data_IF_710642280735
#
_entry.id   IF_710642280735
#
_cell.length_a   1.000
_cell.length_b   1.000
_cell.length_c   1.000
_cell.angle_alpha   90.00
_cell.angle_beta   90.00
_cell.angle_gamma   90.00
#
_symmetry.space_group_name_H-M   'P 1'
#
loop_
_entity.id
_entity.type
_entity.pdbx_description
1 polymer ?
#
# COMPACT_ATOMS: atom_id res chain seq x y z
N UNK A 1 31.56 28.44 41.45
CA UNK A 1 31.94 27.35 40.15
C UNK A 1 31.07 27.07 39.47
N UNK A 2 29.57 27.60 38.79
CA UNK A 2 29.39 27.67 37.31
C UNK A 2 29.96 26.69 36.56
N UNK A 3 29.56 25.69 35.84
CA UNK A 3 27.99 26.27 34.97
C UNK A 3 26.99 25.81 35.03
N UNK A 4 25.65 26.32 34.98
CA UNK A 4 25.03 26.20 33.92
C UNK A 4 24.27 24.94 33.85
N UNK A 5 22.97 24.70 33.46
CA UNK A 5 21.99 24.04 32.15
C UNK A 5 20.71 23.90 32.99
N UNK A 6 20.00 25.01 33.06
CA UNK A 6 18.48 25.65 33.01
C UNK A 6 18.15 25.01 31.24
N UNK A 7 16.87 24.96 31.90
CA UNK A 7 16.26 24.47 30.66
C UNK A 7 16.54 23.87 29.30
N UNK A 8 16.38 22.53 29.07
CA UNK A 8 15.84 21.53 28.48
C UNK A 8 16.08 19.97 28.56
N UNK A 9 14.84 19.51 29.14
CA UNK A 9 14.09 18.18 27.97
C UNK A 9 12.80 18.02 27.91
N UNK A 10 12.10 18.93 28.60
CA UNK A 10 10.44 18.89 28.38
C UNK A 10 9.77 19.33 27.29
N UNK A 11 10.44 20.35 26.70
CA UNK A 11 9.95 21.40 25.48
C UNK A 11 10.45 20.82 24.28
N UNK A 12 11.59 19.87 23.95
CA UNK A 12 11.86 19.45 22.99
C UNK A 12 11.10 17.79 22.71
N UNK A 13 10.56 17.51 23.96
CA UNK A 13 9.88 15.88 23.70
C UNK A 13 8.61 16.01 23.52
N UNK A 14 7.86 16.98 24.56
CA UNK A 14 6.09 17.55 23.93
C UNK A 14 6.37 17.83 22.15
N UNK A 15 6.95 18.55 21.52
CA UNK A 15 7.14 18.82 20.03
C UNK A 15 7.53 17.45 19.20
N UNK A 16 8.07 16.64 19.42
CA UNK A 16 8.31 15.42 19.21
C UNK A 16 7.21 14.18 19.57
N UNK A 17 6.73 14.35 20.66
CA UNK A 17 6.05 13.34 20.71
C UNK A 17 4.06 13.72 19.86
N UNK A 18 3.93 15.28 19.98
CA UNK A 18 3.11 15.25 19.56
C UNK A 18 3.43 15.34 17.88
N UNK A 19 4.28 15.98 17.54
CA UNK A 19 4.75 15.03 15.85
C UNK A 19 4.60 14.06 15.33
N UNK A 20 5.14 13.13 16.26
CA UNK A 20 4.45 11.95 16.36
C UNK A 20 3.43 11.27 16.45
N UNK A 21 2.41 12.40 17.60
CA UNK A 21 1.07 11.90 16.86
C UNK A 21 0.22 12.04 15.86
N UNK A 22 0.86 13.31 15.51
CA UNK A 22 0.22 13.53 14.05
C UNK A 22 0.46 13.07 12.75
N UNK A 23 1.85 12.21 12.63
CA UNK A 23 2.32 11.63 11.88
C UNK A 23 1.08 9.84 11.74
N UNK A 24 1.21 9.81 13.84
CA UNK A 24 0.40 8.10 13.42
C UNK A 24 -0.59 8.76 13.14
N UNK A 25 -1.21 9.93 13.35
CA UNK A 25 -2.62 10.19 13.08
C UNK A 25 -2.98 10.10 11.34
N UNK A 26 -1.97 10.63 11.27
CA UNK A 26 -2.17 11.03 9.02
C UNK A 26 -2.11 9.02 8.50
N UNK A 27 -1.68 8.61 9.39
CA UNK A 27 -0.84 7.31 8.79
C UNK A 27 -2.29 6.50 9.15
N UNK A 28 -3.14 6.45 9.73
CA UNK A 28 -4.09 5.74 10.22
C UNK A 28 -5.41 6.27 9.09
N UNK A 29 -4.89 7.43 9.16
CA UNK A 29 -5.98 8.15 7.87
C UNK A 29 -5.92 7.75 6.77
N UNK A 30 -5.00 7.87 5.97
CA UNK A 30 -4.47 7.29 5.24
C UNK A 30 -4.74 5.65 4.66
N UNK A 31 -4.21 4.87 5.95
CA UNK A 31 -4.56 3.25 5.67
C UNK A 31 -6.30 3.18 5.99
N UNK A 32 -6.63 3.53 6.61
CA UNK A 32 -8.82 3.84 5.92
C UNK A 32 -8.81 4.37 4.95
N UNK A 33 -8.47 5.57 4.49
CA UNK A 33 -8.50 5.65 2.88
C UNK A 33 -8.52 4.47 1.90
N UNK A 34 -7.09 4.01 1.97
CA UNK A 34 -7.12 2.55 0.90
C UNK A 34 -8.21 1.26 1.54
N UNK A 35 -8.12 1.06 2.98
CA UNK A 35 -9.80 0.29 3.28
C UNK A 35 -10.45 1.02 2.20
N UNK A 36 -11.35 1.89 2.53
CA UNK A 36 -12.38 2.50 1.92
C UNK A 36 -12.32 2.45 0.38
N UNK A 37 -11.55 2.23 -0.40
CA UNK A 37 -10.85 2.45 -1.47
C UNK A 37 -10.84 1.03 -1.75
N UNK A 38 -10.58 0.28 -1.21
CA UNK A 38 -10.57 -1.60 -1.18
C UNK A 38 -11.82 -2.00 -1.61
N UNK A 39 -12.98 -1.27 -0.44
CA UNK A 39 -14.41 -1.38 -0.01
C UNK A 39 -14.89 -1.13 -1.94
N UNK A 40 -14.90 0.35 -1.88
CA UNK A 40 -15.51 0.68 -3.05
C UNK A 40 -15.15 -0.16 -4.33
N UNK A 41 -14.03 -0.53 -4.55
CA UNK A 41 -13.59 -1.06 -5.55
C UNK A 41 -14.30 -2.62 -5.61
N UNK A 42 -14.30 -3.26 -4.43
CA UNK A 42 -15.40 -4.54 -4.06
C UNK A 42 -16.95 -4.44 -4.95
N UNK A 43 -17.17 -2.84 -4.34
CA UNK A 43 -18.16 -2.99 -4.50
C UNK A 43 -18.45 -2.39 -6.32
N UNK A 44 -17.76 -1.73 -6.47
CA UNK A 44 -17.37 -1.15 -8.13
C UNK A 44 -17.34 -2.80 -9.36
N UNK A 45 -17.02 -3.31 -8.48
CA UNK A 45 -16.95 -5.08 -9.69
C UNK A 45 -18.01 -5.83 -9.04
N UNK A 46 -18.56 -5.73 -8.04
CA UNK A 46 -20.30 -6.06 -7.66
C UNK A 46 -20.95 -5.66 -8.56
N UNK A 47 -20.99 -4.35 -8.58
CA UNK A 47 -21.90 -3.23 -9.62
C UNK A 47 -21.69 -3.91 -10.96
N UNK A 48 -20.43 -3.91 -11.95
CA UNK A 48 -20.14 -4.26 -13.24
C UNK A 48 -20.39 -5.71 -13.33
N UNK A 49 -19.95 -6.29 -12.68
CA UNK A 49 -21.23 -7.83 -12.76
C UNK A 49 -22.59 -7.98 -13.05
N UNK A 50 -23.20 -6.80 -11.96
CA UNK A 50 -24.74 -7.14 -12.69
C UNK A 50 -25.53 -5.83 -13.53
N UNK A 51 -24.31 -5.48 -14.84
CA UNK A 51 -24.39 -4.61 -15.95
C UNK A 51 -25.03 -3.07 -15.36
N UNK A 52 -25.36 -2.63 -14.12
CA UNK A 52 -25.62 -1.66 -13.58
C UNK A 52 -24.51 -0.64 -13.61
N UNK A 53 -24.56 0.15 -14.85
CA UNK A 53 -23.81 1.46 -15.52
C UNK A 53 -22.59 2.18 -14.79
N UNK A 54 -22.01 1.20 -13.91
CA UNK A 54 -21.09 1.74 -13.33
C UNK A 54 -19.53 1.06 -13.36
N UNK A 55 -18.90 1.19 -14.54
CA UNK A 55 -17.98 0.78 -15.41
C UNK A 55 -16.85 1.66 -14.25
N UNK A 56 -17.60 2.97 -14.64
CA UNK A 56 -16.68 4.45 -14.27
C UNK A 56 -16.32 4.27 -12.62
N UNK A 57 -16.73 3.69 -11.74
CA UNK A 57 -16.72 3.34 -10.20
C UNK A 57 -15.68 2.59 -9.88
N UNK A 58 -15.47 1.29 -10.88
CA UNK A 58 -14.48 0.34 -10.48
C UNK A 58 -13.08 0.97 -10.97
N UNK A 59 -13.36 1.17 -12.13
CA UNK A 59 -12.08 2.21 -13.25
C UNK A 59 -11.69 3.28 -12.33
N UNK A 60 -12.49 4.16 -11.30
CA UNK A 60 -12.03 4.98 -10.76
C UNK A 60 -11.34 4.78 -9.42
N UNK A 61 -12.17 3.57 -9.00
CA UNK A 61 -11.61 3.53 -7.48
C UNK A 61 -9.72 2.42 -7.78
N UNK A 62 -10.47 2.02 -8.65
CA UNK A 62 -8.92 1.02 -8.88
C UNK A 62 -7.52 2.08 -9.68
N UNK A 63 -7.84 3.14 -10.37
CA UNK A 63 -6.88 4.30 -10.21
C UNK A 63 -6.80 5.13 -9.24
N UNK A 64 -7.18 5.77 -8.42
CA UNK A 64 -7.17 6.28 -7.19
C UNK A 64 -6.57 5.13 -6.03
N UNK A 65 -6.59 3.93 -5.89
CA UNK A 65 -6.13 3.15 -5.43
C UNK A 65 -4.44 3.04 -6.05
N UNK A 66 -4.47 2.90 -7.38
CA UNK A 66 -2.88 2.96 -7.77
C UNK A 66 -2.25 4.55 -7.62
N UNK A 67 -2.89 5.29 -7.55
CA UNK A 67 -2.11 6.70 -7.01
C UNK A 67 -2.03 6.63 -5.39
N UNK A 68 -2.74 6.30 -4.34
CA UNK A 68 -2.82 5.72 -2.84
C UNK A 68 -1.31 5.15 -3.01
N UNK A 69 -1.04 4.11 -3.83
CA UNK A 69 -0.06 2.82 -3.19
C UNK A 69 1.56 4.62 -4.04
N UNK A 70 1.05 4.88 -5.01
CA UNK A 70 2.15 5.52 -5.38
C UNK A 70 2.69 6.70 -4.11
N UNK A 71 1.39 7.41 -3.70
CA UNK A 71 1.92 7.92 -2.26
C UNK A 71 2.18 7.36 -0.89
N UNK A 72 1.73 6.07 -0.37
CA UNK A 72 2.37 5.51 -0.03
C UNK A 72 4.17 5.42 0.05
N UNK A 73 4.57 4.89 -1.52
CA UNK A 73 5.93 4.80 -1.98
C UNK A 73 6.77 6.14 -1.35
N UNK A 74 6.22 7.24 -1.93
CA UNK A 74 6.64 8.53 -1.22
C UNK A 74 6.96 8.78 0.13
N UNK A 75 6.32 8.59 1.16
CA UNK A 75 5.62 8.63 1.80
C UNK A 75 7.27 7.37 2.80
N UNK A 76 6.96 6.16 2.12
CA UNK A 76 8.08 5.23 2.81
C UNK A 76 9.29 5.98 2.59
N UNK A 77 9.69 6.41 1.64
CA UNK A 77 11.07 7.33 1.30
C UNK A 77 10.89 8.19 2.31
N UNK A 78 10.06 9.21 2.47
CA UNK A 78 10.61 9.90 4.05
C UNK A 78 10.73 9.53 4.86
N UNK A 79 10.18 8.47 5.43
CA UNK A 79 10.52 7.87 6.82
C UNK A 79 11.79 6.78 6.58
N UNK A 80 12.55 6.76 5.20
CA UNK A 80 14.22 6.27 5.03
C UNK A 80 15.11 6.37 6.11
N UNK A 81 14.90 7.92 6.87
CA UNK A 81 15.85 8.40 7.89
C UNK A 81 15.68 7.45 8.69
N UNK A 82 14.66 6.59 9.36
CA UNK A 82 14.80 6.00 10.46
C UNK A 82 15.22 4.64 10.49
N UNK A 83 15.24 3.77 9.49
CA UNK A 83 14.61 2.33 9.32
C UNK A 83 15.33 2.06 7.67
N UNK A 84 16.22 1.76 7.21
CA UNK A 84 16.19 2.12 5.59
C UNK A 84 15.97 0.52 5.09
N UNK A 85 15.88 0.13 5.70
CA UNK A 85 15.32 -1.60 5.14
C UNK A 85 13.77 -1.86 4.89
N UNK A 86 13.25 -1.52 6.26
CA UNK A 86 11.81 -1.46 6.25
C UNK A 86 11.15 -0.10 5.35
N UNK A 87 12.06 0.75 5.01
CA UNK A 87 11.19 1.87 4.60
C UNK A 87 11.64 1.60 3.04
N UNK A 88 12.69 0.75 2.53
CA UNK A 88 13.05 0.18 1.39
C UNK A 88 11.70 -0.96 0.71
N UNK A 89 11.80 -1.60 1.69
CA UNK A 89 10.86 -2.97 1.62
C UNK A 89 9.51 -2.43 1.66
N UNK A 90 8.85 -1.37 2.02
CA UNK A 90 7.53 -0.51 1.77
C UNK A 90 7.38 0.10 0.48
N UNK A 91 8.41 0.65 -0.16
CA UNK A 91 8.53 1.55 -1.15
C UNK A 91 8.12 0.77 -2.39
N UNK A 92 9.09 -0.54 -1.99
CA UNK A 92 9.10 -1.22 -3.29
C UNK A 92 7.50 -2.27 -3.16
N UNK A 93 6.86 -2.34 -2.24
CA UNK A 93 5.94 -2.98 -2.49
C UNK A 93 4.65 -2.63 -2.37
N UNK A 94 4.68 -0.93 -2.41
CA UNK A 94 3.89 0.19 -3.03
C UNK A 94 3.89 0.09 -3.93
N UNK A 95 4.80 0.36 -4.63
CA UNK A 95 5.23 0.30 -5.92
C UNK A 95 4.89 -0.81 -6.81
N UNK A 96 5.04 -1.79 -6.59
CA UNK A 96 4.36 -3.35 -7.19
C UNK A 96 2.41 -3.38 -6.91
N UNK A 97 2.54 -2.71 -5.86
CA UNK A 97 0.65 -2.72 -5.56
C UNK A 97 0.76 -1.67 -6.27
N UNK A 98 1.18 -0.90 -6.75
CA UNK A 98 0.51 0.60 -8.04
C UNK A 98 0.29 0.24 -9.06
N UNK A 99 1.69 -0.42 -9.48
CA UNK A 99 1.80 -0.75 -10.72
C UNK A 99 0.65 -2.54 -11.13
N UNK A 100 0.65 -2.93 -10.33
CA UNK A 100 -0.60 -4.33 -9.99
C UNK A 100 -1.44 -3.78 -10.28
N UNK A 101 -2.38 -2.49 -9.51
CA UNK A 101 -3.69 -2.27 -9.64
C UNK A 101 -3.74 -1.82 -11.07
N UNK A 102 -2.77 -0.83 -11.66
CA UNK A 102 -2.71 0.10 -13.14
C UNK A 102 -2.79 -1.00 -13.69
N UNK A 103 -2.17 -2.47 -13.98
CA UNK A 103 -2.11 -3.30 -14.87
C UNK A 103 -3.55 -3.90 -14.87
N UNK A 104 -3.68 -4.10 -13.93
CA UNK A 104 -5.29 -4.79 -13.59
C UNK A 104 -6.54 -4.00 -14.50
N UNK A 105 -6.44 -2.65 -14.18
CA UNK A 105 -7.56 -1.12 -14.65
C UNK A 105 -7.29 -1.56 -16.18
N UNK A 106 -5.93 -1.95 -16.49
CA UNK A 106 -5.95 -1.56 -17.93
C UNK A 106 -6.63 -3.50 -18.87
N UNK A 107 -6.42 -3.85 -18.33
CA UNK A 107 -6.82 -5.43 -18.48
C UNK A 107 -8.54 -5.25 -18.25
N UNK A 108 -9.20 -4.95 -17.69
CA UNK A 108 -10.52 -4.81 -17.16
C UNK A 108 -11.01 -3.45 -18.44
N UNK A 109 -10.44 -2.52 -18.90
CA UNK A 109 -10.48 -1.60 -20.01
C UNK A 109 -10.05 -2.36 -21.50
N UNK A 110 -9.79 -3.32 -21.82
CA UNK A 110 -9.54 -4.33 -22.55
C UNK A 110 -8.38 -3.71 -23.79
N UNK A 111 -7.67 -2.62 -22.66
CA UNK A 111 -6.31 -2.55 -23.41
C UNK A 111 -5.66 -3.24 -24.17
N UNK A 112 -5.04 -3.30 -25.38
CA UNK A 112 -4.02 -4.30 -25.74
C UNK A 112 -2.80 -4.70 -25.12
N UNK A 113 -2.16 -3.26 -24.33
CA UNK A 113 -0.88 -3.24 -24.44
C UNK A 113 -1.00 -3.77 -22.55
N UNK A 114 -2.27 -4.00 -22.62
CA UNK A 114 -2.67 -4.49 -20.77
C UNK A 114 -1.70 -6.19 -20.65
N UNK A 115 -1.46 -6.63 -22.28
CA UNK A 115 -0.72 -8.13 -21.60
C UNK A 115 0.76 -7.96 -21.16
N UNK A 116 1.47 -6.99 -21.81
CA UNK A 116 2.53 -6.35 -21.51
C UNK A 116 3.19 -5.77 -20.12
N UNK A 117 2.03 -4.89 -19.96
CA UNK A 117 2.05 -4.55 -18.70
C UNK A 117 2.00 -5.18 -17.31
N UNK A 118 1.14 -6.81 -17.79
CA UNK A 118 0.85 -7.72 -16.93
C UNK A 118 2.23 -8.27 -16.87
N UNK A 119 2.88 -8.55 -17.65
CA UNK A 119 3.93 -9.41 -17.66
C UNK A 119 5.13 -8.77 -17.17
N UNK A 120 5.22 -7.68 -17.47
CA UNK A 120 6.67 -6.76 -16.70
C UNK A 120 6.15 -6.44 -15.39
N UNK A 121 5.20 -6.26 -14.97
CA UNK A 121 4.45 -6.10 -13.31
C UNK A 121 4.49 -7.44 -12.65
N UNK A 122 4.13 -8.58 -13.23
CA UNK A 122 3.49 -9.71 -12.26
C UNK A 122 5.18 -10.05 -11.65
N UNK A 123 6.39 -10.13 -12.35
CA UNK A 123 7.62 -10.59 -11.87
C UNK A 123 7.69 -9.51 -10.51
N UNK A 124 7.75 -8.60 -10.41
CA UNK A 124 7.93 -7.66 -9.60
C UNK A 124 6.74 -7.68 -8.33
N UNK A 125 5.16 -7.72 -8.92
CA UNK A 125 4.76 -8.33 -7.75
C UNK A 125 4.83 -9.38 -6.98
N UNK A 126 5.58 -10.55 -7.68
CA UNK A 126 5.79 -11.87 -6.97
C UNK A 126 6.92 -11.66 -6.12
N UNK A 127 7.88 -10.92 -6.78
CA UNK A 127 9.40 -11.13 -5.87
C UNK A 127 8.82 -10.28 -4.53
N UNK A 128 8.40 -8.75 -4.94
CA UNK A 128 7.84 -8.09 -3.74
C UNK A 128 7.13 -8.83 -2.58
N UNK A 129 6.16 -9.73 -3.12
CA UNK A 129 5.16 -10.62 -2.34
C UNK A 129 6.30 -11.82 -1.48
N UNK A 130 6.83 -11.93 -2.59
CA UNK A 130 7.77 -12.89 -1.60
C UNK A 130 8.80 -12.69 -0.71
N UNK A 131 8.98 -11.41 -0.61
CA UNK A 131 10.38 -10.72 0.20
C UNK A 131 9.53 -10.43 1.31
N UNK A 132 8.21 -9.47 1.38
CA UNK A 132 7.26 -9.36 2.10
C UNK A 132 7.20 -10.42 3.10
N UNK A 133 6.74 -11.78 2.36
CA UNK A 133 6.71 -12.77 3.57
C UNK A 133 7.79 -13.44 3.85
N UNK A 134 8.72 -13.69 3.21
CA UNK A 134 9.86 -13.96 4.46
C UNK A 134 10.46 -13.17 4.95
N UNK A 135 10.34 -11.72 5.38
CA UNK A 135 10.85 -10.34 5.98
C UNK A 135 9.46 -11.04 7.15
N UNK A 136 7.91 -11.10 7.20
CA UNK A 136 7.24 -10.93 7.89
C UNK A 136 7.72 -12.61 8.92
N UNK A 137 8.00 -13.65 8.00
CA UNK A 137 8.22 -14.65 9.10
C UNK A 137 9.55 -14.71 9.78
N UNK A 138 10.41 -14.29 8.82
CA UNK A 138 12.07 -13.72 9.56
C UNK A 138 11.57 -13.23 10.97
N UNK A 139 11.27 -12.34 10.87
CA UNK A 139 10.77 -10.60 12.18
C UNK A 139 9.39 -11.49 13.01
N UNK A 140 8.98 -12.42 12.97
CA UNK A 140 7.77 -13.02 13.70
C UNK A 140 8.06 -13.48 14.94
N UNK A 141 9.81 -13.24 15.46
CA UNK A 141 9.80 -13.69 16.99
C UNK A 141 10.22 -12.83 17.47
N UNK A 142 10.66 -11.30 17.09
CA UNK A 142 11.60 -10.11 17.81
C UNK A 142 10.58 -8.79 17.72
N UNK A 143 10.32 -8.89 19.25
CA UNK A 143 10.04 -7.04 19.54
C UNK A 143 9.41 -5.82 19.15
N UNK A 144 8.83 -5.87 17.64
CA UNK A 144 8.05 -5.10 16.39
C UNK A 144 7.08 -5.37 16.70
N UNK A 145 5.95 -6.14 17.45
CA UNK A 145 4.82 -6.18 16.53
C UNK A 145 4.03 -5.08 16.33
N UNK A 146 4.08 -4.50 16.54
CA UNK A 146 3.39 -2.82 16.02
C UNK A 146 3.52 -2.56 14.60
N UNK A 147 5.02 -3.09 14.64
CA UNK A 147 5.26 -2.46 12.85
C UNK A 147 4.73 -3.74 11.91
N UNK A 148 5.68 -5.07 12.52
CA UNK A 148 4.66 -6.12 11.68
C UNK A 148 3.09 -6.06 11.56
N UNK A 149 2.46 -5.63 12.75
CA UNK A 149 1.10 -5.19 12.23
C UNK A 149 0.60 -4.24 10.80
N UNK A 150 1.32 -3.50 11.31
CA UNK A 150 1.49 -2.43 10.21
C UNK A 150 1.65 -2.82 8.67
N UNK A 151 2.61 -3.60 8.65
CA UNK A 151 3.13 -4.14 7.42
C UNK A 151 2.54 -5.14 7.13
N UNK A 152 1.65 -6.17 7.63
CA UNK A 152 0.65 -6.96 7.18
C UNK A 152 -0.52 -6.44 6.85
N UNK A 153 -1.70 -5.92 8.01
CA UNK A 153 -2.53 -5.22 7.70
C UNK A 153 -2.92 -4.08 6.08
N UNK A 154 -1.83 -3.50 6.09
CA UNK A 154 -1.61 -2.15 4.93
C UNK A 154 -0.90 -2.18 3.92
N UNK A 155 0.05 -3.84 3.84
CA UNK A 155 0.49 -4.42 2.61
C UNK A 155 0.23 -5.55 1.81
N UNK A 156 0.16 -6.47 3.30
CA UNK A 156 -0.22 -7.96 2.90
C UNK A 156 -1.65 -7.99 2.06
N UNK A 157 -2.54 -7.50 2.81
CA UNK A 157 -4.05 -7.65 2.34
C UNK A 157 -4.04 -6.87 1.19
N UNK A 158 -3.66 -5.55 0.89
CA UNK A 158 -4.04 -4.94 -0.69
C UNK A 158 -3.28 -5.90 -1.50
N UNK A 159 -2.25 -6.40 -1.16
CA UNK A 159 -1.14 -7.93 -2.65
C UNK A 159 -2.55 -9.16 -2.32
N UNK A 160 -2.72 -9.76 -1.19
CA UNK A 160 -4.07 -10.16 -1.40
C UNK A 160 -5.12 -9.81 -2.37
N UNK A 161 -5.74 -9.23 -2.29
CA UNK A 161 -6.44 -8.49 -2.93
C UNK A 161 -6.54 -8.35 -4.36
N UNK A 162 -5.39 -7.83 -4.31
CA UNK A 162 -4.47 -7.75 -6.12
C UNK A 162 -4.19 -8.78 -7.14
N UNK A 163 -4.13 -10.26 -6.03
CA UNK A 163 -3.45 -11.10 -6.83
C UNK A 163 -5.58 -11.82 -6.88
N UNK A 164 -6.28 -11.85 -6.23
CA UNK A 164 -7.92 -12.12 -6.35
C UNK A 164 -8.61 -11.35 -7.43
N UNK A 165 -8.05 -9.98 -7.81
CA UNK A 165 -8.47 -9.11 -8.97
C UNK A 165 -7.75 -9.39 -10.38
N UNK A 166 -6.70 -9.91 -9.83
CA UNK A 166 -5.94 -10.44 -11.20
C UNK A 166 -6.23 -11.67 -12.04
N UNK A 167 -6.83 -12.75 -10.75
CA UNK A 167 -7.29 -13.67 -11.30
C UNK A 167 -8.80 -13.86 -11.62
N UNK A 168 -8.97 -12.83 -11.19
CA UNK A 168 -10.90 -12.85 -11.56
C UNK A 168 -10.54 -12.05 -12.70
N UNK A 169 -9.78 -11.27 -13.02
CA UNK A 169 -9.73 -10.54 -14.77
C UNK A 169 -8.86 -11.36 -15.89
N UNK A 170 -8.05 -12.14 -15.09
CA UNK A 170 -7.86 -13.23 -16.30
C UNK A 170 -9.07 -14.68 -16.38
N UNK A 171 -9.86 -14.53 -15.82
CA UNK A 171 -11.55 -15.34 -15.73
C UNK A 171 -12.36 -14.63 -16.55
N UNK A 172 -12.23 -13.54 -16.13
CA UNK A 172 -13.84 -12.37 -16.65
C UNK A 172 -13.01 -11.86 -18.07
N UNK A 173 -11.74 -11.53 -17.94
CA UNK A 173 -11.37 -10.82 -19.90
C UNK A 173 -11.47 -11.89 -20.11
N UNK A 174 -11.28 -12.84 -20.40
CA UNK A 174 -11.28 -14.22 -20.76
C UNK A 174 -11.70 -14.16 -22.62
N UNK A 175 -11.19 -13.34 -23.03
CA UNK A 175 -11.37 -13.01 -24.65
C UNK A 175 -9.73 -12.96 -25.07
#
# INVERSE_FOLDING_TARGET
MMYSKFLTPAIFTAGEADIRSHIRSFMAGYSKCIYLNLVLTGIGLYLQYFQQLTDKLFVFTLGSLGLLFLGQMLLSFSFMLKNLWVALLGSFCSLALATGFTAVLFTFQGWWGARILLTLTAPLGVITFLVLIGYLFTQRNQYHKRQNHFLFFNLLIPFAVLLLLSVMSFWLGGI
#
